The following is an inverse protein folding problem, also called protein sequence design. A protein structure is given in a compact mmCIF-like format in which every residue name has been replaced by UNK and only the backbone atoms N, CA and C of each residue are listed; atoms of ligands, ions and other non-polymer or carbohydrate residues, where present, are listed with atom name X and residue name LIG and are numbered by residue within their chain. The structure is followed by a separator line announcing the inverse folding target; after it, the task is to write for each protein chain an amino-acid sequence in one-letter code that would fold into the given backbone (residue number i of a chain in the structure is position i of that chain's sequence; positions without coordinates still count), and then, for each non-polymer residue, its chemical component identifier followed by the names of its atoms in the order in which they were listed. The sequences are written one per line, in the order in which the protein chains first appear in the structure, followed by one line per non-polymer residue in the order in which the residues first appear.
data_IF_753593332408
#
_entry.id   IF_753593332408
#
_cell.length_a   1.000
_cell.length_b   1.000
_cell.length_c   1.000
_cell.angle_alpha   90.00
_cell.angle_beta   90.00
_cell.angle_gamma   90.00
#
_symmetry.space_group_name_H-M   'P 1'
#
loop_
_entity.id
_entity.type
_entity.pdbx_description
1 polymer ?
#
# COMPACT_ATOMS: atom_id res chain seq x y z
N UNK A 1 1.74 20.94 23.43
CA UNK A 1 2.71 20.33 23.71
C UNK A 1 2.94 19.71 25.22
N UNK A 2 3.35 18.44 24.89
CA UNK A 2 3.23 17.78 26.05
C UNK A 2 4.51 17.43 26.31
N UNK A 3 4.30 17.84 27.64
CA UNK A 3 5.65 18.11 28.41
C UNK A 3 6.39 16.97 29.13
N UNK A 4 7.49 16.59 29.01
CA UNK A 4 8.03 15.44 30.02
C UNK A 4 7.94 15.86 31.23
N UNK A 5 7.44 15.13 32.14
CA UNK A 5 7.46 15.87 33.72
C UNK A 5 8.27 14.60 34.34
N UNK A 6 9.50 15.55 34.55
CA UNK A 6 10.31 14.63 35.80
C UNK A 6 9.76 14.78 36.88
N UNK A 7 9.46 14.18 37.69
CA UNK A 7 9.11 14.12 38.91
C UNK A 7 10.30 13.91 39.63
N UNK A 8 10.61 14.19 40.58
CA UNK A 8 11.68 13.82 41.50
C UNK A 8 11.48 13.22 42.43
N UNK A 9 12.37 12.33 42.55
CA UNK A 9 12.04 10.65 43.32
C UNK A 9 11.24 10.90 44.25
N UNK A 10 11.59 10.12 45.63
CA UNK A 10 10.44 10.52 46.80
C UNK A 10 10.95 11.74 47.18
N UNK A 11 9.70 12.59 47.49
CA UNK A 11 9.75 14.02 48.71
C UNK A 11 9.03 13.64 50.03
N UNK A 12 9.95 13.76 51.21
CA UNK A 12 9.81 14.09 52.31
C UNK A 12 9.15 14.90 52.63
N UNK A 13 8.11 14.42 53.77
CA UNK A 13 7.07 14.96 54.17
C UNK A 13 7.69 15.57 55.67
N UNK A 14 7.12 16.41 56.01
CA UNK A 14 7.51 16.81 57.12
C UNK A 14 6.90 16.33 58.46
N UNK A 15 8.91 15.59 59.45
CA UNK A 15 8.86 14.91 60.09
C UNK A 15 8.95 13.49 60.20
N UNK A 16 8.95 13.18 58.51
CA UNK A 16 9.44 11.85 58.06
C UNK A 16 10.71 10.79 58.87
N UNK A 17 10.66 9.79 59.02
CA UNK A 17 11.86 8.52 59.46
C UNK A 17 12.48 8.84 57.82
N UNK A 18 13.63 9.09 57.86
CA UNK A 18 14.68 8.79 56.43
C UNK A 18 15.00 7.50 56.85
N UNK A 19 14.83 6.45 55.77
CA UNK A 19 14.74 5.14 55.71
C UNK A 19 16.13 5.34 54.08
N UNK A 20 16.75 3.70 54.42
CA UNK A 20 17.86 4.04 53.07
C UNK A 20 16.94 3.69 52.18
N UNK A 21 16.07 3.05 51.90
CA UNK A 21 14.90 3.06 50.54
C UNK A 21 14.50 4.08 50.20
N UNK A 22 14.23 5.74 50.85
CA UNK A 22 13.79 6.67 50.59
C UNK A 22 15.08 7.59 50.00
N UNK A 23 16.26 7.43 51.13
CA UNK A 23 17.64 8.17 50.39
C UNK A 23 18.23 7.82 48.95
N UNK A 24 17.44 6.13 48.71
CA UNK A 24 18.04 5.83 47.28
C UNK A 24 16.87 6.37 46.35
N UNK A 25 15.56 6.75 46.47
CA UNK A 25 14.85 6.97 45.73
C UNK A 25 14.58 8.41 45.35
N UNK A 26 15.29 9.34 46.27
CA UNK A 26 16.01 11.00 46.10
C UNK A 26 16.71 10.72 44.39
N UNK A 27 17.89 9.45 44.40
CA UNK A 27 18.82 9.92 43.24
C UNK A 27 17.91 9.04 42.44
N UNK A 28 17.17 8.42 42.07
CA UNK A 28 16.01 8.05 40.79
C UNK A 28 15.42 8.96 40.31
N UNK A 29 15.66 9.73 39.40
CA UNK A 29 14.58 10.58 38.86
C UNK A 29 13.48 9.54 38.10
N UNK A 30 12.55 9.63 38.39
CA UNK A 30 11.09 8.92 37.33
C UNK A 30 11.00 9.64 36.07
N UNK A 31 11.83 9.17 35.29
CA UNK A 31 11.48 9.71 33.90
C UNK A 31 10.05 8.50 32.89
N UNK A 32 8.78 9.61 33.10
CA UNK A 32 7.44 9.11 32.78
C UNK A 32 7.72 9.57 31.30
N UNK A 33 7.72 8.57 30.58
CA UNK A 33 8.00 8.71 28.53
C UNK A 33 6.63 9.33 28.42
N UNK A 34 6.27 9.75 28.03
CA UNK A 34 4.28 10.36 27.66
C UNK A 34 4.32 9.70 26.24
N UNK A 35 3.51 9.10 25.75
CA UNK A 35 3.42 8.11 24.75
C UNK A 35 3.67 9.17 22.99
N UNK A 36 3.64 10.92 23.24
CA UNK A 36 3.77 11.95 22.53
C UNK A 36 5.22 11.74 22.50
N UNK A 37 6.31 11.70 23.46
CA UNK A 37 8.00 11.33 23.26
C UNK A 37 8.11 9.87 22.78
N UNK A 38 7.43 8.87 22.71
CA UNK A 38 7.47 7.71 22.21
C UNK A 38 7.50 7.58 20.77
N UNK A 39 6.38 8.41 20.22
CA UNK A 39 6.00 8.96 18.97
C UNK A 39 6.93 9.66 17.95
N UNK A 40 7.60 10.61 18.43
CA UNK A 40 8.79 11.45 18.19
C UNK A 40 9.51 10.60 17.94
N UNK A 41 10.30 9.50 18.98
CA UNK A 41 11.31 9.32 18.45
C UNK A 41 11.24 7.35 17.81
N UNK A 42 9.83 7.05 17.74
CA UNK A 42 9.21 6.15 16.79
C UNK A 42 9.36 6.62 14.95
N UNK A 43 10.25 7.15 14.19
CA UNK A 43 10.66 7.48 13.23
C UNK A 43 10.35 6.15 12.31
N UNK A 44 9.54 6.19 11.23
CA UNK A 44 9.00 4.73 10.59
C UNK A 44 8.17 3.95 11.59
N UNK A 45 7.09 4.40 12.44
CA UNK A 45 6.54 3.52 13.00
C UNK A 45 5.15 2.86 12.23
N UNK A 46 4.68 3.57 11.24
CA UNK A 46 3.79 2.71 10.53
C UNK A 46 4.84 1.82 9.19
N UNK A 47 3.86 0.36 9.79
CA UNK A 47 4.60 -0.48 8.87
C UNK A 47 4.09 -0.47 7.35
N UNK A 48 3.01 0.45 7.01
CA UNK A 48 2.29 0.55 5.95
C UNK A 48 3.36 1.67 4.74
N UNK A 49 3.14 1.22 3.83
CA UNK A 49 3.64 1.99 2.49
C UNK A 49 2.33 2.89 1.89
N UNK A 50 2.60 4.10 1.99
CA UNK A 50 0.98 4.96 1.33
C UNK A 50 0.12 4.76 2.23
N UNK A 51 -0.18 4.97 3.36
CA UNK A 51 -1.08 4.80 4.24
C UNK A 51 -1.56 6.22 4.12
N UNK A 52 -1.29 6.96 3.76
CA UNK A 52 -2.16 8.34 3.75
C UNK A 52 -2.54 8.44 2.11
N UNK A 53 -2.49 7.44 1.39
CA UNK A 53 -2.58 7.35 -0.32
C UNK A 53 -2.47 8.49 -0.91
N UNK A 54 -1.07 9.38 -0.63
CA UNK A 54 -0.82 10.34 -2.07
C UNK A 54 0.00 10.13 -2.74
N UNK A 55 0.33 8.60 -3.23
CA UNK A 55 0.79 7.84 -4.32
C UNK A 55 0.26 7.50 -5.03
N UNK A 56 -0.32 7.57 -6.51
CA UNK A 56 -1.16 7.04 -7.02
C UNK A 56 -0.54 7.20 -8.53
N UNK A 57 0.94 6.43 -8.98
CA UNK A 57 1.45 6.29 -10.07
C UNK A 57 0.69 5.61 -11.17
N UNK A 58 -0.41 4.45 -10.94
CA UNK A 58 -1.37 4.23 -11.95
C UNK A 58 -2.65 4.81 -12.35
N UNK A 59 -2.64 6.40 -12.07
CA UNK A 59 -3.80 7.01 -12.06
C UNK A 59 -4.69 7.07 -11.31
N UNK A 60 -5.41 8.42 -11.08
CA UNK A 60 -6.56 8.45 -10.35
C UNK A 60 -7.54 8.30 -10.69
N UNK A 61 -8.38 8.48 -11.88
CA UNK A 61 -9.45 8.14 -12.37
C UNK A 61 -10.32 6.52 -12.47
N UNK A 62 -11.25 6.57 -12.32
CA UNK A 62 -12.19 5.39 -11.54
C UNK A 62 -11.44 4.20 -12.70
N UNK A 63 -11.33 3.17 -12.32
CA UNK A 63 -11.36 1.60 -12.97
C UNK A 63 -11.97 0.78 -12.17
N UNK A 64 -12.27 -0.11 -13.59
CA UNK A 64 -13.26 -1.20 -12.62
C UNK A 64 -12.09 -2.29 -11.95
N UNK A 65 -12.57 -2.62 -11.13
CA UNK A 65 -12.13 -4.00 -10.16
C UNK A 65 -12.98 -5.22 -11.00
N UNK A 66 -12.49 -5.44 -11.73
CA UNK A 66 -13.15 -6.80 -11.90
C UNK A 66 -12.88 -8.10 -10.96
N UNK A 67 -14.01 -9.20 -10.49
CA UNK A 67 -13.73 -10.17 -9.84
C UNK A 67 -13.43 -11.18 -11.34
N UNK A 68 -12.66 -11.44 -11.34
CA UNK A 68 -12.62 -12.72 -12.76
C UNK A 68 -12.65 -13.77 -11.80
N UNK A 69 -13.71 -15.09 -11.50
CA UNK A 69 -13.34 -15.97 -10.84
C UNK A 69 -12.97 -16.76 -11.73
N UNK A 70 -11.75 -16.84 -12.28
CA UNK A 70 -10.85 -17.51 -13.18
C UNK A 70 -9.81 -18.45 -12.23
N UNK A 71 -10.14 -19.83 -11.86
CA UNK A 71 -8.95 -20.75 -11.04
C UNK A 71 -9.03 -20.27 -9.67
N UNK A 72 -8.99 -20.55 -8.79
CA UNK A 72 -8.72 -21.41 -7.65
C UNK A 72 -7.90 -20.77 -6.66
N UNK A 73 -7.07 -19.82 -6.91
CA UNK A 73 -5.52 -19.57 -6.38
C UNK A 73 -4.91 -17.78 -6.93
N UNK A 74 -5.96 -17.28 -7.57
CA UNK A 74 -5.62 -15.82 -7.71
C UNK A 74 -6.97 -14.91 -8.06
N UNK A 75 -7.77 -14.46 -6.73
CA UNK A 75 -8.55 -13.39 -6.87
C UNK A 75 -8.28 -12.38 -7.88
N UNK A 76 -8.71 -11.83 -8.77
CA UNK A 76 -8.32 -10.24 -9.28
C UNK A 76 -8.01 -9.40 -8.65
N UNK A 77 -7.13 -8.96 -8.10
CA UNK A 77 -6.80 -7.77 -7.70
C UNK A 77 -6.56 -6.26 -8.43
N UNK A 78 -7.19 -5.04 -7.79
CA UNK A 78 -6.75 -3.79 -8.92
C UNK A 78 -6.06 -3.10 -7.76
N UNK A 79 -4.96 -2.64 -8.56
CA UNK A 79 -3.87 -1.53 -8.11
C UNK A 79 -3.96 -0.61 -8.47
N UNK A 80 -4.59 0.84 -7.69
CA UNK A 80 -4.47 1.97 -7.69
C UNK A 80 -3.59 2.81 -7.39
N UNK A 81 -3.89 3.21 -5.81
CA UNK A 81 -3.36 3.84 -4.82
C UNK A 81 -2.05 2.52 -5.24
N UNK A 82 -0.74 3.31 -4.82
CA UNK A 82 0.40 2.48 -4.65
C UNK A 82 0.39 1.50 -3.27
N UNK A 83 1.10 0.68 -3.62
CA UNK A 83 0.67 -0.55 -2.17
C UNK A 83 -0.76 -0.80 -1.94
N UNK A 84 -1.78 -0.62 -2.60
CA UNK A 84 -3.00 -1.09 -2.25
C UNK A 84 -3.84 -1.44 -3.44
N UNK A 85 -4.47 -2.45 -3.17
CA UNK A 85 -4.90 -3.17 -3.87
C UNK A 85 -6.71 -3.32 -3.10
N UNK A 86 -7.31 -3.12 -4.55
CA UNK A 86 -8.84 -3.60 -4.14
C UNK A 86 -9.49 -5.08 -4.48
N UNK A 87 -10.17 -5.96 -4.06
CA UNK A 87 -10.22 -7.09 -4.63
C UNK A 87 -11.73 -7.39 -4.32
N UNK A 88 -12.96 -7.11 -4.89
CA UNK A 88 -14.19 -7.32 -4.67
C UNK A 88 -14.05 -9.17 -4.86
N UNK A 89 -15.53 -9.31 -4.35
CA UNK A 89 -16.20 -10.69 -4.53
C UNK A 89 -17.73 -10.61 -4.82
N UNK A 90 -18.40 -11.72 -5.84
CA UNK A 90 -19.53 -11.16 -6.24
C UNK A 90 -19.47 -10.67 -8.04
N UNK A 91 -19.49 -9.30 -7.33
CA UNK A 91 -19.66 -8.48 -9.22
C UNK A 91 -18.54 -7.39 -8.88
N UNK A 92 -18.71 -6.64 -10.04
CA UNK A 92 -17.03 -5.58 -10.27
C UNK A 92 -17.36 -4.51 -9.34
N UNK A 93 -16.26 -3.85 -8.53
CA UNK A 93 -16.67 -2.35 -7.89
C UNK A 93 -15.69 -1.29 -9.03
N UNK A 94 -15.52 -0.01 -8.66
CA UNK A 94 -15.38 1.06 -9.19
C UNK A 94 -13.74 1.03 -8.27
N UNK A 95 -12.42 1.76 -8.25
CA UNK A 95 -11.67 2.22 -7.47
C UNK A 95 -11.45 3.52 -8.01
N UNK A 96 -11.46 4.47 -7.35
CA UNK A 96 -10.77 5.99 -7.92
C UNK A 96 -9.87 7.01 -6.54
N UNK A 97 -9.44 7.43 -6.89
CA UNK A 97 -8.89 8.80 -5.82
C UNK A 97 -10.13 9.48 -5.47
N UNK A 98 -10.22 9.98 -4.28
CA UNK A 98 -10.80 10.94 -3.76
C UNK A 98 -10.30 12.09 -2.88
N UNK A 99 -10.61 13.44 -3.11
CA UNK A 99 -10.07 14.36 -2.68
C UNK A 99 -10.56 14.34 -0.82
N UNK A 100 -11.82 13.80 -0.95
CA UNK A 100 -12.81 13.43 0.49
C UNK A 100 -11.69 12.91 1.98
N UNK A 101 -11.58 13.55 2.63
CA UNK A 101 -10.76 13.14 3.98
C UNK A 101 -11.80 13.69 5.21
N UNK A 102 -11.25 12.87 6.11
CA UNK A 102 -12.14 13.38 8.13
C UNK A 102 -11.29 14.64 7.90
N UNK A 103 -11.86 15.99 8.61
CA UNK A 103 -11.62 17.31 9.28
C UNK A 103 -10.38 16.91 10.06
N UNK A 104 -9.63 17.50 9.78
CA UNK A 104 -8.24 17.78 10.27
C UNK A 104 -7.39 16.66 10.13
N UNK A 105 -7.47 15.52 9.16
CA UNK A 105 -6.63 14.46 8.80
C UNK A 105 -5.19 15.09 7.69
N UNK A 106 -4.34 14.54 7.82
CA UNK A 106 -2.88 14.98 7.04
C UNK A 106 -3.05 14.38 6.15
N UNK A 107 -3.89 13.68 5.85
CA UNK A 107 -4.35 12.67 4.39
C UNK A 107 -4.62 13.71 3.53
N UNK A 108 -4.44 13.89 1.72
CA UNK A 108 -5.15 14.76 1.13
C UNK A 108 -5.92 14.31 0.36
N UNK A 109 -5.86 12.70 0.39
CA UNK A 109 -6.59 11.92 -0.35
C UNK A 109 -7.52 10.86 -0.18
N UNK A 110 -8.43 9.85 -0.12
CA UNK A 110 -8.96 8.48 0.12
C UNK A 110 -8.74 8.08 -1.24
N UNK A 111 -8.95 6.45 -0.95
CA UNK A 111 -9.86 5.49 -2.06
C UNK A 111 -10.98 5.67 -1.96
N UNK A 112 -11.82 5.62 -2.94
CA UNK A 112 -12.91 5.71 -3.37
C UNK A 112 -13.14 4.37 -4.07
N UNK A 113 -14.11 2.98 -3.37
CA UNK A 113 -14.57 1.92 -3.59
C UNK A 113 -16.48 2.46 -4.29
N UNK A 114 -16.29 2.19 -5.44
CA UNK A 114 -18.34 2.56 -5.48
C UNK A 114 -18.41 0.77 -5.60
N UNK A 115 -19.33 0.58 -5.18
CA UNK A 115 -19.82 -1.05 -5.12
C UNK A 115 -21.17 -0.79 -7.01
N UNK A 116 -21.87 -2.30 -6.89
CA UNK A 116 -22.23 -2.93 -7.95
C UNK A 116 -23.27 -3.27 -7.35
N UNK A 117 -24.58 -3.91 -7.99
CA UNK A 117 -25.23 -5.24 -7.64
C UNK A 117 -24.59 -6.13 -8.16
N UNK A 118 -24.65 -7.23 -6.86
CA UNK A 118 -24.60 -8.50 -7.07
C UNK A 118 -23.07 -8.16 -6.31
N UNK A 119 -22.44 -7.20 -5.23
CA UNK A 119 -20.93 -7.53 -4.87
C UNK A 119 -21.72 -7.67 -3.58
N UNK A 120 -20.79 -9.12 -2.97
CA UNK A 120 -20.34 -9.52 -1.87
C UNK A 120 -19.92 -9.29 -0.90
N UNK A 121 -18.38 -9.09 -0.88
CA UNK A 121 -17.38 -8.60 0.19
C UNK A 121 -16.58 -7.77 -0.98
N UNK A 122 -15.91 -6.78 -0.20
CA UNK A 122 -14.95 -6.02 -0.70
C UNK A 122 -13.44 -6.14 0.21
N UNK A 123 -12.64 -6.44 -0.34
CA UNK A 123 -11.22 -6.17 0.18
C UNK A 123 -10.36 -5.48 -0.24
N UNK A 124 -9.46 -4.41 0.75
CA UNK A 124 -8.93 -3.05 0.25
C UNK A 124 -7.38 -3.38 1.29
N UNK A 125 -6.44 -3.65 0.85
CA UNK A 125 -5.54 -4.18 1.39
C UNK A 125 -4.02 -3.78 0.92
N UNK A 126 -2.73 -4.48 1.40
CA UNK A 126 -1.18 -4.24 1.50
C UNK A 126 -0.60 -5.83 1.82
N UNK A 127 -0.07 -6.00 0.99
CA UNK A 127 0.89 -7.21 1.47
C UNK A 127 2.16 -6.55 1.80
N UNK A 128 3.09 -7.13 2.85
CA UNK A 128 4.20 -7.00 2.98
C UNK A 128 5.24 -8.00 2.71
N UNK A 129 6.64 -7.92 2.36
CA UNK A 129 7.19 -8.45 1.99
C UNK A 129 7.80 -9.26 3.26
N UNK A 130 8.29 -10.61 2.84
CA UNK A 130 9.01 -11.55 4.08
C UNK A 130 10.28 -10.45 4.78
N UNK A 131 11.09 -10.21 4.23
CA UNK A 131 12.09 -9.54 4.58
C UNK A 131 11.29 -8.57 5.62
N UNK A 132 10.27 -7.67 5.12
CA UNK A 132 9.94 -6.50 6.59
C UNK A 132 9.43 -7.43 7.42
N UNK A 133 8.71 -8.09 7.20
CA UNK A 133 7.56 -9.22 8.66
C UNK A 133 8.49 -9.55 8.91
N UNK A 134 9.64 -10.17 8.49
CA UNK A 134 10.78 -10.39 9.94
C UNK A 134 11.42 -9.68 10.69
N UNK A 135 11.50 -8.69 10.14
CA UNK A 135 12.49 -7.58 10.52
C UNK A 135 11.36 -6.54 11.60
N UNK A 136 10.37 -6.56 11.64
CA UNK A 136 9.36 -5.76 12.05
C UNK A 136 8.33 -6.15 12.38
N UNK A 137 7.52 -7.09 11.83
CA UNK A 137 5.66 -7.38 11.87
C UNK A 137 5.86 -8.20 12.99
N UNK A 138 6.40 -8.80 13.88
CA UNK A 138 6.49 -10.06 15.03
C UNK A 138 6.27 -9.62 16.49
N UNK A 139 5.91 -8.65 16.57
CA UNK A 139 5.45 -7.68 18.02
C UNK A 139 3.98 -7.34 17.68
N UNK A 140 3.67 -6.98 18.98
CA UNK A 140 1.86 -6.32 18.98
C UNK A 140 2.12 -4.77 18.57
N UNK A 141 1.33 -5.22 17.27
CA UNK A 141 1.04 -3.95 16.76
C UNK A 141 -0.75 -3.55 16.69
N UNK A 142 -0.96 -2.15 16.58
CA UNK A 142 -1.93 -1.63 16.82
C UNK A 142 -2.37 -1.17 15.18
N UNK A 143 -3.68 -1.59 14.41
CA UNK A 143 -3.89 -1.11 13.09
C UNK A 143 -4.81 -0.24 13.75
N UNK A 144 -5.15 0.98 12.21
CA UNK A 144 -5.67 2.04 12.38
C UNK A 144 -6.35 2.43 11.06
N UNK A 145 -7.52 3.02 10.75
CA UNK A 145 -7.76 3.37 9.78
C UNK A 145 -9.08 4.33 9.62
N UNK A 146 -9.43 5.02 8.50
CA UNK A 146 -10.64 5.98 8.79
C UNK A 146 -11.36 5.48 7.36
N UNK A 147 -12.32 5.49 7.93
CA UNK A 147 -13.68 4.91 6.58
C UNK A 147 -14.56 5.93 6.56
N UNK A 148 -14.75 6.19 5.47
CA UNK A 148 -16.74 7.17 5.31
C UNK A 148 -17.27 5.98 4.89
N UNK A 149 -18.18 5.54 5.57
CA UNK A 149 -19.29 5.14 4.61
C UNK A 149 -20.44 5.80 3.91
N UNK A 150 -20.90 5.59 2.97
CA UNK A 150 -22.30 6.36 1.60
C UNK A 150 -22.64 4.99 1.26
N UNK A 151 -23.44 3.85 2.48
CA UNK A 151 -23.89 2.90 1.60
C UNK A 151 -25.44 3.05 2.07
N UNK A 152 -25.64 4.16 3.00
CA UNK A 152 -26.97 3.78 3.19
C UNK A 152 -27.08 3.29 4.61
N UNK A 153 -26.30 2.62 5.27
CA UNK A 153 -26.48 1.39 6.37
C UNK A 153 -25.28 1.25 7.09
N UNK A 154 -25.54 1.38 8.24
CA UNK A 154 -24.44 1.18 9.57
C UNK A 154 -23.61 -0.69 8.67
N UNK A 155 -22.47 -0.29 8.95
CA UNK A 155 -21.76 -1.79 8.64
C UNK A 155 -20.42 -2.04 9.28
N UNK A 156 -20.21 -3.11 10.32
CA UNK A 156 -19.22 -3.75 10.79
C UNK A 156 -17.51 -3.86 9.98
N UNK A 157 -17.01 -3.42 9.17
CA UNK A 157 -15.63 -3.86 8.77
C UNK A 157 -14.75 -5.16 9.61
N UNK A 158 -14.17 -5.47 9.28
CA UNK A 158 -13.02 -7.10 9.93
C UNK A 158 -11.34 -6.51 9.32
N UNK A 159 -11.03 -6.25 10.49
CA UNK A 159 -9.28 -6.61 9.65
C UNK A 159 -8.64 -7.75 9.58
N UNK A 160 -8.33 -8.71 8.51
CA UNK A 160 -7.41 -10.06 8.17
C UNK A 160 -6.58 -9.71 8.27
N UNK A 161 -5.52 -10.83 9.03
CA UNK A 161 -4.26 -11.00 8.78
C UNK A 161 -3.91 -12.09 7.47
N UNK A 162 -3.18 -12.43 6.53
CA UNK A 162 -3.18 -13.84 6.35
C UNK A 162 -2.01 -13.75 5.55
N UNK A 163 -1.32 -14.98 5.74
CA UNK A 163 0.45 -15.57 5.23
C UNK A 163 0.06 -15.86 4.38
N UNK A 164 1.20 -16.01 3.13
CA UNK A 164 1.52 -16.64 2.66
C UNK A 164 2.03 -18.21 2.83
N UNK A 165 2.31 -18.92 2.14
CA UNK A 165 2.62 -21.02 2.46
C UNK A 165 4.10 -20.58 2.13
N UNK A 166 4.97 -20.13 1.43
CA UNK A 166 6.14 -19.88 1.23
C UNK A 166 6.65 -18.55 1.04
N UNK A 167 7.75 -17.96 1.22
CA UNK A 167 8.59 -16.67 1.25
C UNK A 167 7.60 -15.98 -0.24
N UNK A 168 6.79 -14.86 -0.02
CA UNK A 168 6.36 -13.87 -0.77
C UNK A 168 5.76 -14.28 -1.75
N UNK A 169 4.92 -15.64 -1.78
CA UNK A 169 4.01 -16.54 -2.51
C UNK A 169 2.65 -16.51 -1.98
N UNK A 170 2.05 -15.16 -2.15
CA UNK A 170 0.77 -14.99 -2.12
C UNK A 170 -0.54 -16.04 -2.88
N UNK A 171 -0.32 -16.75 -4.00
CA UNK A 171 -0.77 -17.55 -4.56
C UNK A 171 -2.02 -18.80 -3.04
N UNK A 172 -1.17 -18.92 -2.55
CA UNK A 172 -1.90 -19.59 -1.27
C UNK A 172 -1.69 -18.97 0.29
N UNK A 173 -2.70 -18.60 1.04
CA UNK A 173 -2.42 -17.89 1.72
C UNK A 173 -3.37 -18.47 3.15
N UNK A 174 -2.84 -18.40 4.37
CA UNK A 174 -3.87 -19.13 5.44
C UNK A 174 -4.12 -17.84 6.07
N UNK A 175 -5.64 -17.70 6.32
CA UNK A 175 -6.04 -16.75 7.16
C UNK A 175 -5.28 -16.52 8.71
N UNK A 176 -4.98 -16.35 9.80
CA UNK A 176 -4.39 -15.62 10.66
C UNK A 176 -5.44 -15.14 11.85
N UNK A 177 -5.69 -13.49 10.87
CA UNK A 177 -6.66 -13.00 11.90
C UNK A 177 -7.65 -12.80 11.18
N UNK A 178 -9.20 -12.45 12.16
CA UNK A 178 -10.16 -11.89 11.61
C UNK A 178 -10.85 -11.15 12.64
N UNK A 179 -10.37 -10.28 13.01
CA UNK A 179 -11.15 -9.07 13.67
C UNK A 179 -12.05 -8.41 13.55
N UNK A 180 -13.26 -8.11 14.13
CA UNK A 180 -13.95 -7.27 14.13
C UNK A 180 -13.98 -6.07 14.58
N UNK A 181 -14.22 -4.90 13.41
CA UNK A 181 -13.57 -3.69 13.97
C UNK A 181 -15.10 -2.70 15.09
N UNK A 182 -14.80 -1.68 14.69
CA UNK A 182 -15.60 -0.58 15.03
C UNK A 182 -16.74 -0.42 13.83
N UNK A 183 -18.36 0.14 14.18
CA UNK A 183 -19.08 -0.44 13.47
C UNK A 183 -19.36 1.62 13.17
N UNK A 184 -19.15 1.86 11.05
CA UNK A 184 -19.26 2.54 10.75
C UNK A 184 -20.50 3.18 10.30
N UNK A 185 -21.49 3.91 11.23
CA UNK A 185 -22.56 4.55 10.72
C UNK A 185 -22.25 5.38 9.08
N UNK A 186 -23.37 4.95 8.57
CA UNK A 186 -23.47 5.73 7.25
C UNK A 186 -23.66 7.23 7.26
N UNK A 187 -23.09 7.99 6.67
CA UNK A 187 -22.64 9.36 6.08
C UNK A 187 -21.65 10.45 6.44
N UNK A 188 -21.31 9.42 7.48
CA UNK A 188 -19.96 9.73 8.84
C UNK A 188 -18.71 8.74 8.52
N UNK A 189 -16.86 9.74 8.87
CA UNK A 189 -16.31 9.20 8.81
C UNK A 189 -15.75 8.39 9.94
N UNK A 190 -15.45 7.19 9.93
CA UNK A 190 -14.97 6.90 11.87
C UNK A 190 -13.95 5.79 11.12
N UNK A 191 -13.22 6.14 12.52
CA UNK A 191 -12.34 5.50 12.67
C UNK A 191 -12.19 4.33 13.43
N UNK A 192 -11.64 3.57 13.00
CA UNK A 192 -11.51 2.25 13.23
C UNK A 192 -10.09 1.50 13.97
N UNK A 193 -10.05 0.46 14.44
CA UNK A 193 -8.64 0.44 14.95
C UNK A 193 -8.82 -1.20 15.80
N UNK A 194 -7.77 -2.16 15.84
CA UNK A 194 -7.51 -2.97 16.71
C UNK A 194 -6.09 -3.43 16.87
N UNK A 195 -5.90 -3.91 17.85
CA UNK A 195 -4.85 -4.44 18.48
C UNK A 195 -4.61 -5.88 18.53
N UNK A 196 -3.30 -6.32 17.37
CA UNK A 196 -3.18 -8.15 17.56
C UNK A 196 -1.57 -8.32 17.74
N UNK A 197 -1.38 -9.22 18.38
CA UNK A 197 -0.25 -9.70 18.89
C UNK A 197 0.61 -10.90 18.15
N UNK A 198 1.66 -11.68 18.57
CA UNK A 198 3.12 -12.57 17.93
C UNK A 198 1.74 -13.78 17.73
N UNK A 199 0.78 -13.95 18.46
CA UNK A 199 -0.09 -15.36 17.57
C UNK A 199 -0.88 -14.91 16.96
N UNK A 200 -0.91 -13.84 16.22
CA UNK A 200 -1.31 -13.65 14.94
C UNK A 200 -0.74 -13.20 13.57
N UNK A 201 0.44 -14.14 13.78
CA UNK A 201 1.61 -14.09 12.94
C UNK A 201 2.10 -15.58 12.40
N UNK A 202 1.61 -16.18 12.73
CA UNK A 202 1.85 -17.97 12.41
C UNK A 202 2.07 -17.61 11.18
N UNK A 203 3.50 -18.20 10.67
CA UNK A 203 4.27 -17.74 9.17
C UNK A 203 4.84 -16.52 8.68
N UNK A 204 4.64 -15.34 9.54
CA UNK A 204 4.39 -13.99 8.73
C UNK A 204 6.29 -14.07 8.83
N UNK A 205 6.70 -14.72 8.64
CA UNK A 205 8.18 -14.84 8.15
C UNK A 205 8.15 -15.17 6.43
N UNK A 206 6.72 -15.69 5.79
CA UNK A 206 6.75 -15.63 4.29
C UNK A 206 5.86 -14.46 3.94
N UNK A 207 5.87 -13.46 4.87
CA UNK A 207 4.88 -12.13 4.57
C UNK A 207 3.87 -11.98 4.95
N UNK A 208 3.02 -11.32 4.73
CA UNK A 208 1.58 -10.59 5.57
C UNK A 208 0.75 -10.13 4.62
N UNK A 209 -0.25 -10.93 3.94
CA UNK A 209 -1.08 -9.54 3.34
C UNK A 209 -2.42 -8.95 4.93
N UNK A 210 -2.29 -7.94 4.68
CA UNK A 210 -3.37 -7.17 5.80
C UNK A 210 -4.48 -7.12 4.90
N UNK A 211 -5.52 -7.26 5.45
CA UNK A 211 -6.95 -6.71 4.58
C UNK A 211 -8.17 -6.52 5.28
N UNK A 212 -8.36 -5.18 5.30
CA UNK A 212 -9.61 -4.18 5.75
C UNK A 212 -10.56 -4.72 4.60
N UNK A 213 -11.44 -5.39 4.99
CA UNK A 213 -12.63 -6.14 4.20
C UNK A 213 -14.14 -5.49 5.02
N UNK A 214 -14.57 -4.88 3.68
CA UNK A 214 -16.45 -4.71 3.87
C UNK A 214 -17.08 -5.62 3.77
N UNK A 215 -18.27 -6.06 4.84
CA UNK A 215 -18.65 -6.95 4.58
C UNK A 215 -19.54 -6.94 3.72
N UNK A 216 -20.21 -8.34 3.84
CA UNK A 216 -20.96 -8.86 2.88
C UNK A 216 -22.83 -8.17 2.51
N UNK A 217 -23.25 -7.39 1.46
CA UNK A 217 -23.91 -6.97 1.17
C UNK A 217 -24.04 -5.59 1.49
N UNK A 218 -23.28 -5.16 2.23
CA UNK A 218 -22.85 -3.56 2.27
C UNK A 218 -22.57 -2.78 1.05
N UNK A 219 -21.66 -3.25 0.07
CA UNK A 219 -21.48 -2.51 -1.22
C UNK A 219 -22.74 -3.32 -1.91
N UNK A 220 -23.40 -4.01 -1.99
CA UNK A 220 -24.87 -4.26 -3.00
C UNK A 220 -25.56 -3.24 -3.24
N UNK A 221 -25.78 -2.79 -4.23
CA UNK A 221 -26.06 -1.64 -5.22
C UNK A 221 -25.49 -0.63 -5.69
N UNK A 222 -26.19 -0.10 -6.85
CA UNK A 222 -25.13 1.46 -7.76
C UNK A 222 -25.55 2.61 -6.76
N UNK A 223 -24.00 3.03 -6.96
CA UNK A 223 -24.02 4.39 -5.63
C UNK A 223 -23.64 3.96 -4.48
N UNK A 224 -23.59 3.08 -4.09
CA UNK A 224 -23.29 2.74 -2.67
C UNK A 224 -21.78 2.73 -2.42
N UNK A 225 -20.75 3.63 -1.60
CA UNK A 225 -19.77 4.01 -1.75
C UNK A 225 -19.34 4.04 -0.28
N UNK A 226 -17.85 3.09 -0.55
CA UNK A 226 -17.13 3.69 0.70
C UNK A 226 -15.63 4.66 0.35
N UNK A 227 -15.23 5.12 1.63
CA UNK A 227 -13.86 6.01 0.94
C UNK A 227 -13.20 5.59 2.15
N UNK A 228 -11.76 5.33 2.18
CA UNK A 228 -10.75 4.51 2.80
C UNK A 228 -9.22 5.68 3.27
N UNK A 229 -8.63 6.45 4.06
CA UNK A 229 -7.72 6.70 4.06
C UNK A 229 -7.22 6.45 6.22
N UNK A 230 -5.78 7.02 5.91
CA UNK A 230 -4.89 7.46 6.86
C UNK A 230 -4.61 5.73 7.76
N UNK A 231 -4.26 4.80 6.87
CA UNK A 231 -4.22 3.68 7.25
C UNK A 231 -2.65 3.50 7.59
N UNK A 232 -2.76 3.19 9.04
CA UNK A 232 -1.57 2.70 10.00
C UNK A 232 -1.50 1.02 10.58
N UNK A 233 -0.29 0.97 10.50
CA UNK A 233 -0.30 0.10 11.66
C UNK A 233 1.03 -0.11 12.18
N UNK A 234 1.00 0.15 13.63
CA UNK A 234 2.25 0.44 14.51
C UNK A 234 2.38 -0.16 15.70
N UNK A 235 3.76 -0.34 15.96
CA UNK A 235 4.06 -0.73 17.07
C UNK A 235 3.00 -0.77 18.44
N UNK A 236 2.87 -1.39 19.36
CA UNK A 236 2.29 -1.17 20.24
C UNK A 236 0.80 -1.51 20.61
N UNK A 237 -0.46 -0.71 21.71
CA UNK A 237 -1.40 -1.32 21.84
C UNK A 237 -2.43 0.22 21.55
N UNK A 238 -2.02 1.26 21.51
CA UNK A 238 -2.62 2.22 21.55
C UNK A 238 -2.68 3.18 19.80
N UNK A 239 -3.40 3.39 19.58
CA UNK A 239 -3.70 4.30 18.10
C UNK A 239 -2.99 5.65 18.75
N UNK A 240 -2.28 5.86 17.85
CA UNK A 240 -1.39 7.35 17.77
C UNK A 240 -1.61 7.95 16.75
N UNK A 241 -1.26 9.08 16.50
CA UNK A 241 -1.45 10.22 15.44
C UNK A 241 -0.69 9.44 14.03
N UNK A 242 -1.92 9.86 12.68
CA UNK A 242 -1.09 9.33 11.52
C UNK A 242 0.74 9.57 11.55
N UNK A 243 1.22 8.95 10.89
CA UNK A 243 2.51 9.25 10.42
C UNK A 243 2.90 9.93 9.86
N UNK A 244 3.12 11.66 9.77
CA UNK A 244 3.77 12.08 8.53
C UNK A 244 4.90 11.24 7.61
N UNK A 245 5.39 11.27 6.64
CA UNK A 245 6.32 10.98 5.71
C UNK A 245 6.35 11.63 4.99
N UNK A 246 7.46 12.61 4.22
CA UNK A 246 7.88 13.13 3.68
C UNK A 246 7.81 12.48 2.28
N UNK A 247 6.73 13.45 1.07
CA UNK A 247 6.51 13.04 -0.17
C UNK A 247 7.47 11.80 -0.68
N UNK A 248 8.98 12.15 -1.28
CA UNK A 248 9.56 12.17 -1.84
C UNK A 248 9.96 10.54 -1.61
N UNK A 249 10.29 10.61 0.24
CA UNK A 249 10.28 8.85 0.77
C UNK A 249 9.20 8.15 0.49
N UNK A 250 8.41 8.75 0.34
CA UNK A 250 7.19 7.66 0.03
C UNK A 250 7.13 7.63 -1.50
N UNK A 251 7.10 8.43 -2.32
CA UNK A 251 7.72 8.19 -4.19
C UNK A 251 8.54 7.03 -3.82
N UNK A 252 9.76 7.00 -3.37
CA UNK A 252 10.82 6.19 -3.28
C UNK A 252 10.33 4.74 -2.65
N UNK A 253 9.77 4.61 -1.50
CA UNK A 253 9.18 3.20 -1.24
C UNK A 253 8.20 2.74 -1.90
N UNK A 254 7.30 3.36 -2.89
CA UNK A 254 6.84 3.04 -3.82
C UNK A 254 7.08 2.84 -4.80
N UNK A 255 8.39 3.16 -5.65
CA UNK A 255 9.06 2.73 -6.65
C UNK A 255 9.44 1.33 -6.45
N UNK A 256 9.63 0.77 -5.57
CA UNK A 256 9.88 -0.29 -5.29
C UNK A 256 9.17 -1.17 -5.69
N UNK A 257 8.08 -1.72 -6.21
CA UNK A 257 6.71 -1.88 -6.20
C UNK A 257 6.53 -1.69 -7.75
N UNK A 258 6.03 -0.42 -8.02
CA UNK A 258 6.06 0.34 -9.65
C UNK A 258 6.28 1.66 -9.59
N UNK A 259 6.74 1.22 -10.78
CA UNK A 259 7.51 2.70 -11.38
C UNK A 259 6.71 3.40 -12.64
N UNK A 260 6.29 4.44 -12.81
CA UNK A 260 5.36 5.07 -13.80
C UNK A 260 6.13 5.89 -14.28
N UNK A 261 6.09 5.66 -15.67
CA UNK A 261 7.36 6.18 -17.18
C UNK A 261 6.42 6.87 -17.79
N UNK A 262 6.47 8.54 -17.57
CA UNK A 262 6.02 9.06 -18.53
C UNK A 262 7.19 9.72 -19.97
N UNK A 263 6.84 9.19 -20.71
CA UNK A 263 7.89 9.62 -21.80
C UNK A 263 9.41 9.75 -21.78
N UNK A 264 9.61 8.71 -21.15
CA UNK A 264 11.33 8.46 -20.63
C UNK A 264 11.62 8.18 -22.02
N UNK A 265 12.82 8.70 -22.18
CA UNK A 265 13.64 8.19 -23.86
C UNK A 265 14.25 7.18 -23.29
N UNK A 266 14.65 6.24 -23.88
CA UNK A 266 15.37 4.60 -23.69
C UNK A 266 15.63 4.40 -24.58
N UNK A 267 16.11 4.99 -25.57
CA UNK A 267 17.11 4.95 -26.70
C UNK A 267 16.08 5.17 -28.05
N UNK A 268 17.44 5.02 -29.02
CA UNK A 268 17.31 5.94 -30.17
C UNK A 268 17.08 4.17 -31.40
N UNK A 269 16.13 4.45 -31.92
CA UNK A 269 16.31 3.39 -33.48
C UNK A 269 17.43 3.77 -34.30
N UNK A 270 18.05 2.27 -34.07
CA UNK A 270 18.97 1.72 -34.62
C UNK A 270 19.56 1.32 -36.20
N UNK A 271 18.14 0.82 -36.26
CA UNK A 271 17.87 0.39 -37.83
C UNK A 271 16.81 0.27 -38.30
N UNK A 272 16.17 0.29 -39.65
CA UNK A 272 14.92 0.79 -40.10
C UNK A 272 13.98 -0.72 -40.38
N UNK A 273 15.31 -1.91 -40.67
CA UNK A 273 14.24 -2.98 -40.99
C UNK A 273 14.54 -4.32 -40.24
N UNK A 274 15.79 -4.47 -39.56
CA UNK A 274 15.85 -5.84 -38.87
C UNK A 274 16.58 -6.13 -37.98
N UNK A 275 16.86 -5.14 -37.07
CA UNK A 275 17.79 -5.56 -35.69
C UNK A 275 16.71 -5.04 -34.34
N UNK A 276 15.97 -5.71 -33.23
CA UNK A 276 15.89 -5.19 -32.06
C UNK A 276 16.53 -3.62 -31.56
N UNK A 277 15.76 -3.06 -31.48
CA UNK A 277 16.26 -1.37 -31.38
C UNK A 277 16.12 -2.05 -29.42
N UNK A 278 17.41 -1.15 -28.97
CA UNK A 278 17.50 -1.25 -27.33
C UNK A 278 17.86 -0.23 -26.80
N UNK A 279 17.08 0.32 -25.81
CA UNK A 279 17.18 0.70 -24.56
C UNK A 279 17.43 0.37 -23.10
N UNK A 280 17.94 1.29 -22.98
CA UNK A 280 18.38 0.90 -21.34
C UNK A 280 18.04 1.78 -20.22
N UNK A 281 17.63 1.39 -19.35
CA UNK A 281 17.33 2.62 -18.14
C UNK A 281 17.13 1.86 -17.13
N UNK A 282 17.80 3.29 -16.18
CA UNK A 282 18.33 2.52 -14.99
C UNK A 282 17.06 2.59 -14.00
N UNK A 283 16.74 1.78 -12.88
CA UNK A 283 15.53 2.29 -11.89
C UNK A 283 16.09 2.92 -11.00
N UNK A 284 15.36 4.17 -10.28
CA UNK A 284 15.83 4.93 -9.52
C UNK A 284 15.63 4.34 -8.27
N UNK A 285 15.33 3.16 -7.93
CA UNK A 285 15.13 2.35 -6.65
C UNK A 285 15.55 0.86 -7.27
N UNK A 286 15.91 -0.09 -6.40
CA UNK A 286 15.75 -1.53 -6.67
C UNK A 286 14.22 -2.01 -6.59
N UNK A 287 13.50 -2.27 -7.42
CA UNK A 287 12.26 -3.22 -7.48
C UNK A 287 12.26 -4.54 -6.57
N UNK A 288 11.42 -4.64 -6.16
CA UNK A 288 11.17 -6.00 -5.81
C UNK A 288 11.49 -7.32 -5.88
N UNK A 289 10.99 -7.28 -7.34
CA UNK A 289 11.19 -8.25 -8.26
C UNK A 289 11.63 -7.95 -10.07
N UNK A 290 11.90 -8.92 -10.42
CA UNK A 290 11.73 -8.31 -11.89
C UNK A 290 10.24 -7.55 -12.71
N UNK A 291 9.86 -6.62 -13.10
CA UNK A 291 8.89 -6.43 -13.00
C UNK A 291 8.13 -6.60 -14.47
N UNK A 292 7.18 -6.47 -14.23
CA UNK A 292 6.44 -6.34 -15.85
C UNK A 292 5.77 -5.05 -16.12
N UNK A 293 5.18 -5.11 -17.43
CA UNK A 293 3.80 -3.93 -18.05
C UNK A 293 3.01 -4.23 -16.84
N UNK A 294 2.53 -2.70 -16.58
CA UNK A 294 0.99 -3.16 -15.38
C UNK A 294 -0.30 -2.79 -16.56
N UNK A 295 -0.31 -4.11 -17.66
CA UNK A 295 -1.26 -3.75 -18.78
C UNK A 295 -3.17 -3.56 -18.17
N UNK A 296 -2.91 -3.69 -16.70
CA UNK A 296 -4.39 -3.30 -16.24
C UNK A 296 -4.51 -1.49 -15.83
N UNK A 297 -3.20 -0.88 -15.99
CA UNK A 297 -3.25 0.60 -15.85
C UNK A 297 -2.43 1.34 -16.19
N UNK A 298 -2.19 0.97 -17.99
CA UNK A 298 -1.57 1.70 -18.97
C UNK A 298 -2.90 2.08 -19.20
N UNK A 299 -2.45 3.93 -19.34
CA UNK A 299 -3.44 4.58 -19.82
C UNK A 299 -3.34 4.79 -21.47
N UNK A 300 -2.73 4.14 -22.09
CA UNK A 300 -3.12 3.87 -23.47
C UNK A 300 -4.40 2.70 -23.84
N UNK A 301 -5.20 3.23 -24.13
CA UNK A 301 -6.33 2.49 -24.55
C UNK A 301 -6.23 1.00 -25.42
N UNK A 302 -5.09 0.60 -25.55
CA UNK A 302 -5.42 -0.83 -26.03
C UNK A 302 -4.96 -1.53 -24.78
N UNK A 303 -6.12 -2.87 -25.07
CA UNK A 303 -6.01 -4.21 -23.75
C UNK A 303 -5.25 -5.51 -24.29
N UNK A 304 -4.29 -5.52 -25.13
CA UNK A 304 -3.07 -6.30 -26.08
C UNK A 304 -1.65 -6.15 -25.52
N UNK A 305 -1.38 -4.52 -25.82
CA UNK A 305 -0.07 -4.39 -26.14
C UNK A 305 0.69 -3.11 -24.92
N UNK A 306 1.37 -3.02 -23.97
CA UNK A 306 2.16 -1.98 -23.49
C UNK A 306 3.38 -1.37 -24.84
N UNK A 307 3.22 -0.36 -24.96
CA UNK A 307 3.46 0.32 -26.69
C UNK A 307 5.18 0.78 -25.91
N UNK A 308 6.01 0.71 -26.82
CA UNK A 308 6.75 1.85 -26.87
C UNK A 308 5.90 2.86 -27.93
N UNK A 309 6.06 3.98 -27.80
CA UNK A 309 5.95 4.82 -28.94
C UNK A 309 7.11 5.59 -29.42
N UNK A 310 7.66 5.50 -30.76
CA UNK A 310 8.63 6.17 -31.14
C UNK A 310 8.28 7.86 -31.87
N UNK A 311 8.68 8.65 -31.45
CA UNK A 311 7.91 9.50 -32.25
C UNK A 311 7.65 9.55 -33.94
N UNK A 312 7.95 8.54 -34.57
CA UNK A 312 7.95 8.15 -35.46
C UNK A 312 6.62 7.37 -35.89
N UNK A 313 5.79 7.10 -34.84
CA UNK A 313 4.33 6.55 -34.84
C UNK A 313 4.34 5.42 -34.86
N UNK A 314 5.10 4.47 -34.59
CA UNK A 314 4.95 2.38 -35.09
C UNK A 314 4.64 2.20 -33.84
N UNK A 315 3.91 1.31 -33.15
CA UNK A 315 3.80 1.14 -31.63
C UNK A 315 4.82 -0.57 -32.17
N UNK A 316 5.38 -0.97 -31.25
CA UNK A 316 5.98 -2.33 -30.96
C UNK A 316 6.13 -3.34 -29.85
N UNK A 317 6.06 -4.32 -29.77
CA UNK A 317 5.53 -5.00 -28.58
C UNK A 317 6.92 -4.96 -27.93
N UNK A 318 7.30 -4.19 -26.02
CA UNK A 318 8.71 -4.61 -25.77
C UNK A 318 8.85 -5.20 -24.98
N UNK A 319 9.97 -6.25 -24.87
CA UNK A 319 10.32 -6.96 -24.47
C UNK A 319 11.05 -6.10 -23.12
N UNK A 320 10.76 -6.76 -21.71
CA UNK A 320 11.76 -6.52 -20.85
C UNK A 320 12.35 -8.13 -20.23
N UNK A 321 13.70 -7.73 -21.06
CA UNK A 321 14.93 -8.73 -20.41
C UNK A 321 15.67 -7.89 -19.22
N UNK A 322 15.99 -8.35 -18.27
CA UNK A 322 17.14 -7.56 -17.02
C UNK A 322 16.73 -7.98 -15.41
N UNK A 323 17.37 -7.48 -14.65
CA UNK A 323 17.13 -8.50 -13.22
C UNK A 323 16.70 -6.53 -13.06
N UNK A 324 16.24 -7.12 -11.43
CA UNK A 324 15.63 -5.59 -10.73
C UNK A 324 16.58 -4.10 -10.39
N UNK A 325 17.22 -4.36 -11.02
CA UNK A 325 18.68 -2.76 -10.99
C UNK A 325 18.29 -2.43 -12.39
N UNK A 326 17.94 -2.97 -13.47
CA UNK A 326 17.67 -1.89 -14.80
C UNK A 326 17.09 -3.03 -15.73
N UNK A 327 16.18 -2.30 -16.76
CA UNK A 327 15.65 -2.43 -17.67
C UNK A 327 16.45 -2.44 -19.07
N UNK A 328 16.73 -3.34 -19.86
CA UNK A 328 17.11 -3.47 -21.18
C UNK A 328 15.65 -4.28 -22.04
N UNK A 329 15.19 -3.10 -22.84
CA UNK A 329 14.05 -3.04 -23.56
C UNK A 329 14.50 -3.15 -24.93
N UNK A 330 14.29 -4.25 -25.33
CA UNK A 330 14.40 -5.22 -26.84
C UNK A 330 12.87 -5.32 -27.27
N UNK A 331 12.71 -4.41 -28.86
CA UNK A 331 11.86 -4.42 -29.47
C UNK A 331 12.24 -5.75 -30.03
N UNK A 332 11.07 -7.33 -30.14
CA UNK A 332 11.43 -8.39 -30.72
C UNK A 332 10.93 -8.70 -31.86
N UNK A 333 10.35 -7.46 -32.37
CA UNK A 333 9.95 -7.14 -34.44
C UNK A 333 10.54 -6.59 -35.02
N UNK A 334 10.99 -6.40 -36.38
CA UNK A 334 11.24 -5.69 -37.27
C UNK A 334 9.93 -5.21 -37.95
N UNK A 335 9.79 -3.68 -37.12
CA UNK A 335 8.93 -2.73 -37.18
C UNK A 335 9.37 -2.03 -38.48
N UNK A 336 8.88 -2.55 -39.57
CA UNK A 336 9.22 -1.79 -40.99
C UNK A 336 8.57 -0.25 -40.77
N UNK A 337 9.32 1.14 -41.08
CA UNK A 337 8.90 2.21 -41.17
C UNK A 337 9.79 2.86 -39.97
N UNK A 338 10.60 2.31 -39.02
CA UNK A 338 11.67 3.62 -38.21
C UNK A 338 12.30 4.00 -38.84
N UNK A 339 12.71 5.43 -38.43
CA UNK A 339 13.56 6.36 -38.70
C UNK A 339 14.32 6.16 -38.04
N UNK A 340 15.84 5.59 -38.55
CA UNK A 340 17.04 5.71 -37.86
C UNK A 340 17.31 7.04 -36.94
N UNK A 341 17.89 6.96 -35.61
CA UNK A 341 17.45 8.18 -34.92
C UNK A 341 16.76 8.59 -34.51
N UNK A 342 15.47 8.06 -34.56
CA UNK A 342 14.41 8.28 -33.95
C UNK A 342 13.96 7.86 -32.52
N UNK A 343 13.95 9.08 -31.49
CA UNK A 343 13.44 8.69 -30.09
C UNK A 343 12.97 7.44 -29.78
N UNK A 344 13.31 6.42 -28.97
CA UNK A 344 12.63 5.98 -28.95
C UNK A 344 12.07 6.11 -27.00
N UNK A 345 10.25 6.85 -27.13
CA UNK A 345 10.03 6.74 -25.87
C UNK A 345 8.88 5.82 -25.31
N UNK A 346 9.26 5.79 -23.66
CA UNK A 346 8.10 4.70 -22.87
C UNK A 346 7.50 5.55 -21.93
N UNK A 347 6.39 5.21 -22.25
CA UNK A 347 5.23 5.76 -21.50
C UNK A 347 4.17 4.30 -20.76
N UNK A 348 4.78 4.15 -19.81
CA UNK A 348 3.70 2.90 -18.98
C UNK A 348 3.71 2.91 -17.69
N UNK A 349 3.48 1.76 -16.88
CA UNK A 349 3.55 1.56 -15.27
C UNK A 349 4.71 0.15 -15.19
N UNK A 350 5.40 0.54 -14.99
CA UNK A 350 6.07 -1.41 -14.37
C UNK A 350 5.79 -1.47 -12.88
N UNK A 351 5.00 -3.03 -12.85
CA UNK A 351 5.00 -3.55 -11.64
C UNK A 351 5.61 -4.88 -11.01
N UNK A 352 6.11 -4.42 -9.79
CA UNK A 352 6.45 -5.82 -9.59
C UNK A 352 5.62 -6.59 -7.85
N UNK A 353 4.45 -5.91 -7.89
CA UNK A 353 3.42 -6.02 -6.50
C UNK A 353 3.19 -7.49 -6.62
N UNK A 354 2.69 -8.07 -7.49
CA UNK A 354 2.27 -9.65 -7.41
C UNK A 354 3.58 -10.88 -8.01
N UNK A 355 4.31 -10.39 -8.26
CA UNK A 355 5.80 -11.14 -8.37
C UNK A 355 6.36 -12.16 -7.24
N UNK A 356 6.16 -13.48 -7.92
CA UNK A 356 6.94 -14.23 -6.59
C UNK A 356 8.36 -14.22 -6.83
#
# INVERSE_FOLDING_TARGET
MSYTIVTPGYQFSANEVVTYSKLNALGQPVVSLTTDLFNILSSFKNGFINGNLQVWQRGTSAKSCTNTASAATAQAKTWRADRWFARPAGAAITYAQSSSVPTGAIATYSALLTGAASVTTVDFGQRIESIDAITSWQRERTFSAYIYNDTGAAFTPKLRLNTPSAPDDYATNANRLDATLQSCASGAWTQVSTTFTGSSYTNATNGIEVVLQIPSGSMDGTGKSVRITQLQCEPGSVVTAQEPRLITHEIQLCQRYALALAGQVVGFAADATNLPNKGIMTYPTTMRARPVFDGNNNAVADTTNDYFTATAGVPGQPAISGYAAEVIFACANALANWTVGAQINLTCVLTAEDRT
#
